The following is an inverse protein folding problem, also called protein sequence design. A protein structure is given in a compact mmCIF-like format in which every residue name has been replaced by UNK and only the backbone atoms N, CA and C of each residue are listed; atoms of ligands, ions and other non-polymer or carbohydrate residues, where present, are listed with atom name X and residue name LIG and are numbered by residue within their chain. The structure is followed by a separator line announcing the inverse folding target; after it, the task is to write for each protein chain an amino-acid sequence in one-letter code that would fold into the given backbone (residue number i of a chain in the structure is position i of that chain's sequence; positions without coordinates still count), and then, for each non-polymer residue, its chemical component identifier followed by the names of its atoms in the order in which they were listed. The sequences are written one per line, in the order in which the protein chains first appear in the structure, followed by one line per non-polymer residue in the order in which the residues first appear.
data_IF_243658126751
#
_entry.id   IF_243658126751
#
_cell.length_a   1.000
_cell.length_b   1.000
_cell.length_c   1.000
_cell.angle_alpha   90.00
_cell.angle_beta   90.00
_cell.angle_gamma   90.00
#
_symmetry.space_group_name_H-M   'P 1'
#
loop_
_entity.id
_entity.type
_entity.pdbx_description
1 polymer ?
#
# COMPACT_ATOMS: atom_id res chain seq x y z
N UNK A 1 -62.12 -10.33 -12.59
CA UNK A 1 -60.99 -11.22 -11.89
C UNK A 1 -60.38 -11.56 -11.81
N UNK A 2 -60.82 -12.63 -12.84
CA UNK A 2 -59.13 -13.57 -13.44
C UNK A 2 -57.79 -12.66 -13.94
N UNK A 3 -58.02 -11.92 -15.00
CA UNK A 3 -57.57 -11.71 -15.46
C UNK A 3 -56.24 -10.27 -14.56
N UNK A 4 -56.78 -10.09 -13.31
CA UNK A 4 -55.52 -9.16 -12.39
C UNK A 4 -54.75 -10.01 -12.00
N UNK A 5 -55.22 -11.02 -11.74
CA UNK A 5 -54.18 -12.28 -10.72
C UNK A 5 -53.56 -12.89 -11.94
N UNK A 6 -53.89 -13.03 -13.29
CA UNK A 6 -52.17 -13.62 -14.30
C UNK A 6 -51.67 -11.79 -14.65
N UNK A 7 -52.00 -10.96 -14.27
CA UNK A 7 -51.31 -9.49 -14.26
C UNK A 7 -50.02 -9.46 -13.34
N UNK A 8 -50.51 -9.96 -11.93
CA UNK A 8 -49.60 -10.13 -10.70
C UNK A 8 -48.92 -11.10 -10.85
N UNK A 9 -49.40 -12.07 -11.13
CA UNK A 9 -48.49 -13.30 -11.80
C UNK A 9 -47.01 -13.27 -12.38
N UNK A 10 -47.40 -12.51 -13.52
CA UNK A 10 -46.66 -11.78 -14.74
C UNK A 10 -45.62 -11.18 -13.91
N UNK A 11 -46.10 -10.22 -13.22
CA UNK A 11 -45.00 -8.77 -12.45
C UNK A 11 -44.15 -9.73 -12.06
N UNK A 12 -44.78 -10.55 -11.29
CA UNK A 12 -43.90 -10.88 -10.04
C UNK A 12 -42.71 -12.13 -10.53
N UNK A 13 -42.86 -12.41 -11.84
CA UNK A 13 -41.86 -13.20 -12.62
C UNK A 13 -40.77 -12.89 -13.06
N UNK A 14 -41.34 -11.07 -13.55
CA UNK A 14 -40.16 -10.38 -14.30
C UNK A 14 -39.61 -10.01 -13.25
N UNK A 15 -39.85 -9.39 -11.68
CA UNK A 15 -38.96 -8.63 -10.88
C UNK A 15 -37.86 -10.29 -10.14
N UNK A 16 -37.90 -11.52 -10.40
CA UNK A 16 -37.32 -12.54 -10.29
C UNK A 16 -35.96 -12.43 -11.10
N UNK A 17 -36.22 -12.46 -12.44
CA UNK A 17 -35.04 -12.22 -13.43
C UNK A 17 -34.10 -11.29 -13.11
N UNK A 18 -34.80 -9.96 -13.14
CA UNK A 18 -33.86 -8.44 -12.85
C UNK A 18 -33.25 -8.67 -11.85
N UNK A 19 -33.68 -8.98 -10.60
CA UNK A 19 -33.02 -9.58 -9.18
C UNK A 19 -31.82 -10.24 -9.45
N UNK A 20 -31.83 -11.13 -10.25
CA UNK A 20 -30.66 -12.13 -10.29
C UNK A 20 -29.45 -11.66 -11.02
N UNK A 21 -29.90 -10.66 -12.27
CA UNK A 21 -28.62 -10.14 -12.97
C UNK A 21 -27.70 -8.98 -12.48
N UNK A 22 -28.98 -8.51 -11.33
CA UNK A 22 -28.75 -7.10 -10.68
C UNK A 22 -27.38 -7.58 -9.30
N UNK A 23 -27.76 -8.98 -8.48
CA UNK A 23 -26.93 -9.67 -7.86
C UNK A 23 -25.53 -10.11 -8.55
N UNK A 24 -25.89 -10.56 -10.05
CA UNK A 24 -24.69 -11.05 -10.69
C UNK A 24 -23.53 -9.56 -10.80
N UNK A 25 -24.34 -7.92 -10.98
CA UNK A 25 -23.88 -7.53 -11.19
C UNK A 25 -22.82 -6.73 -9.79
N UNK A 26 -23.44 -6.80 -8.61
CA UNK A 26 -22.87 -6.43 -7.58
C UNK A 26 -21.53 -7.09 -7.33
N UNK A 27 -21.92 -8.52 -7.40
CA UNK A 27 -21.19 -9.77 -6.97
C UNK A 27 -19.69 -9.32 -7.87
N UNK A 28 -19.79 -8.62 -9.52
CA UNK A 28 -18.92 -8.69 -10.26
C UNK A 28 -17.66 -7.20 -9.22
N UNK A 29 -18.81 -6.23 -9.20
CA UNK A 29 -18.32 -5.16 -8.66
C UNK A 29 -17.74 -5.42 -7.61
N UNK A 30 -17.62 -6.23 -6.40
CA UNK A 30 -17.54 -6.43 -4.85
C UNK A 30 -16.01 -7.36 -5.35
N UNK A 31 -15.84 -8.04 -6.20
CA UNK A 31 -14.65 -8.56 -6.70
C UNK A 31 -13.78 -7.95 -7.41
N UNK A 32 -14.05 -7.37 -7.93
CA UNK A 32 -13.06 -6.36 -8.85
C UNK A 32 -12.72 -5.47 -7.62
N UNK A 33 -13.48 -4.92 -6.57
CA UNK A 33 -13.04 -3.66 -5.76
C UNK A 33 -12.15 -4.29 -4.72
N UNK A 34 -12.38 -6.19 -4.38
CA UNK A 34 -11.47 -6.73 -3.60
C UNK A 34 -9.87 -7.03 -3.80
N UNK A 35 -9.74 -7.39 -5.23
CA UNK A 35 -8.77 -7.38 -6.04
C UNK A 35 -7.74 -6.00 -6.09
N UNK A 36 -8.83 -4.75 -6.19
CA UNK A 36 -7.60 -3.49 -6.56
C UNK A 36 -7.18 -3.78 -4.79
N UNK A 37 -7.97 -3.76 -3.93
CA UNK A 37 -7.64 -3.36 -2.57
C UNK A 37 -6.63 -4.36 -2.01
N UNK A 38 -6.90 -5.73 -2.82
CA UNK A 38 -5.53 -6.47 -2.64
C UNK A 38 -4.32 -6.32 -3.22
N UNK A 39 -4.36 -5.66 -4.88
CA UNK A 39 -3.28 -5.35 -5.04
C UNK A 39 -2.71 -4.03 -4.22
N UNK A 40 -3.30 -3.42 -4.07
CA UNK A 40 -2.89 -1.97 -3.47
C UNK A 40 -2.27 -2.57 -1.66
N UNK A 41 -2.51 -3.81 -1.22
CA UNK A 41 -2.06 -3.82 0.41
C UNK A 41 -0.78 -4.69 -0.29
N UNK A 42 -0.67 -5.16 -1.39
CA UNK A 42 0.14 -6.10 -2.06
C UNK A 42 1.44 -5.22 -2.56
N UNK A 43 1.44 -3.77 -3.03
CA UNK A 43 2.81 -2.96 -3.02
C UNK A 43 2.75 -2.39 -1.71
N UNK A 44 1.63 -1.77 -1.42
CA UNK A 44 2.10 -1.24 0.74
C UNK A 44 3.00 -1.92 1.23
N UNK A 45 2.85 -3.72 1.45
CA UNK A 45 3.56 -4.52 1.78
C UNK A 45 5.03 -4.68 1.51
N UNK A 46 5.26 -4.47 0.02
CA UNK A 46 6.16 -4.35 -0.96
C UNK A 46 7.37 -3.06 -0.62
N UNK A 47 6.63 -2.30 -0.49
CA UNK A 47 7.06 -0.76 -0.22
C UNK A 47 7.98 -0.84 1.23
N UNK A 48 7.05 -1.36 2.47
CA UNK A 48 7.14 -1.58 3.87
C UNK A 48 8.42 -3.00 4.14
N UNK A 49 8.70 -3.61 2.94
CA UNK A 49 9.71 -4.72 3.28
C UNK A 49 10.91 -3.87 2.37
N UNK A 50 11.33 -2.87 1.51
CA UNK A 50 11.80 -1.87 0.82
C UNK A 50 12.69 -1.11 1.81
N UNK A 51 11.54 -0.87 2.62
CA UNK A 51 12.31 0.60 3.52
C UNK A 51 12.92 0.20 4.44
N UNK A 52 12.66 -1.44 4.97
CA UNK A 52 13.36 -2.32 6.08
C UNK A 52 15.11 -2.54 5.35
N UNK A 53 14.95 -2.03 4.02
CA UNK A 53 16.40 -3.23 3.83
C UNK A 53 17.62 -1.74 4.26
N UNK A 54 18.31 -2.06 5.14
CA UNK A 54 19.14 -1.31 5.41
C UNK A 54 20.43 -1.68 4.91
N UNK A 55 20.58 -3.17 4.52
CA UNK A 55 21.82 -3.26 3.26
C UNK A 55 21.54 -2.75 2.00
N UNK A 56 20.68 -2.42 1.60
CA UNK A 56 20.72 -1.67 -0.06
C UNK A 56 21.18 -0.21 0.71
N UNK A 57 21.70 0.45 1.50
CA UNK A 57 22.74 1.61 2.04
C UNK A 57 24.30 1.10 1.96
N UNK A 58 25.11 2.24 1.31
CA UNK A 58 26.29 2.27 1.32
C UNK A 58 26.45 3.40 2.02
N UNK A 59 27.14 3.56 3.43
CA UNK A 59 27.67 4.77 4.36
C UNK A 59 29.00 4.94 4.15
N UNK A 60 29.32 6.05 3.73
CA UNK A 60 30.75 6.50 3.32
C UNK A 60 31.30 7.56 4.79
N UNK A 61 32.32 7.14 5.81
CA UNK A 61 32.71 8.20 6.57
C UNK A 61 32.81 9.37 5.85
N UNK A 62 32.70 10.52 6.09
CA UNK A 62 33.08 11.83 5.88
C UNK A 62 34.41 12.37 6.44
N UNK A 63 33.39 12.32 7.81
CA UNK A 63 34.45 13.20 9.11
C UNK A 63 33.79 12.76 10.37
N UNK A 64 34.92 12.70 11.64
CA UNK A 64 34.94 12.63 12.53
C UNK A 64 35.69 13.89 13.43
N UNK A 65 34.93 14.74 14.22
CA UNK A 65 35.22 15.39 14.87
C UNK A 65 34.26 15.10 16.51
N UNK A 66 34.61 16.43 17.29
CA UNK A 66 34.52 16.63 18.91
C UNK A 66 33.38 17.78 18.84
N UNK A 67 31.95 17.72 19.51
CA UNK A 67 31.02 18.89 19.14
C UNK A 67 31.60 19.67 20.36
N UNK A 68 30.95 21.04 20.39
CA UNK A 68 30.78 21.54 21.97
C UNK A 68 30.75 21.25 22.88
N UNK A 69 30.24 20.16 22.62
CA UNK A 69 29.64 19.47 24.50
C UNK A 69 30.75 18.38 24.97
N UNK A 70 31.70 17.92 23.61
CA UNK A 70 32.98 17.00 23.82
C UNK A 70 32.66 15.71 23.76
N UNK A 71 31.11 15.24 22.44
CA UNK A 71 30.85 14.34 22.50
C UNK A 71 31.58 14.25 20.98
N UNK A 72 32.39 12.61 20.77
CA UNK A 72 32.97 12.38 19.85
C UNK A 72 31.59 12.01 18.62
N UNK A 73 31.48 13.05 17.69
CA UNK A 73 30.96 12.68 16.44
C UNK A 73 31.47 12.24 15.23
N UNK A 74 30.46 11.42 14.14
CA UNK A 74 30.98 10.60 13.08
C UNK A 74 30.08 10.98 11.95
N UNK A 75 29.70 11.68 10.69
CA UNK A 75 29.48 12.05 9.82
C UNK A 75 29.76 10.61 8.58
N UNK A 76 28.39 10.28 8.18
CA UNK A 76 28.21 9.61 7.19
C UNK A 76 27.81 9.91 5.96
N UNK A 77 28.12 10.19 4.86
CA UNK A 77 27.31 10.34 3.84
C UNK A 77 26.39 8.90 3.12
N UNK A 78 25.20 8.72 2.98
CA UNK A 78 25.06 7.65 2.61
C UNK A 78 24.03 7.60 1.37
N UNK A 79 23.90 6.20 0.43
CA UNK A 79 23.34 5.76 -0.86
C UNK A 79 22.53 4.67 -0.95
N UNK A 80 21.79 4.97 -1.50
CA UNK A 80 21.04 3.65 -1.84
C UNK A 80 21.46 3.14 -2.94
N UNK A 81 21.83 1.82 -2.70
CA UNK A 81 21.97 1.05 -4.03
C UNK A 81 21.26 0.77 -5.31
N UNK A 82 19.55 0.37 -4.42
CA UNK A 82 18.78 0.66 -5.91
C UNK A 82 18.26 1.55 -6.15
N UNK A 83 18.70 2.57 -5.68
CA UNK A 83 17.67 3.44 -6.20
C UNK A 83 18.69 4.95 -5.96
N UNK A 84 19.12 5.84 -7.09
CA UNK A 84 20.61 6.90 -7.13
C UNK A 84 19.66 8.09 -6.32
N UNK A 85 18.51 8.07 -6.57
CA UNK A 85 17.93 9.48 -5.46
C UNK A 85 17.62 9.25 -4.32
N UNK A 86 17.49 8.26 -3.77
CA UNK A 86 17.67 7.92 -2.17
C UNK A 86 18.88 7.86 -1.39
N UNK A 87 19.86 9.35 -1.25
CA UNK A 87 20.98 9.84 -0.47
C UNK A 87 20.99 10.67 0.16
N UNK A 88 21.83 10.56 1.51
CA UNK A 88 21.72 12.09 2.29
C UNK A 88 22.87 12.10 3.14
N UNK A 89 22.70 12.77 4.60
CA UNK A 89 23.69 12.38 5.32
C UNK A 89 23.11 11.80 7.17
N UNK A 90 24.28 11.44 7.90
CA UNK A 90 23.60 10.83 8.53
C UNK A 90 25.12 10.94 9.78
N UNK A 91 24.72 11.56 10.39
CA UNK A 91 25.71 12.06 11.61
C UNK A 91 25.32 10.94 13.18
N UNK A 92 26.30 10.87 13.45
CA UNK A 92 26.74 9.56 14.96
C UNK A 92 26.76 10.51 15.97
N UNK A 93 26.89 10.72 16.73
CA UNK A 93 27.39 10.58 18.28
C UNK A 93 27.68 9.66 19.18
N UNK A 94 28.66 9.42 20.06
CA UNK A 94 28.57 8.43 20.78
C UNK A 94 27.84 9.44 22.30
N UNK A 95 27.03 8.65 22.58
CA UNK A 95 26.02 9.07 23.87
C UNK A 95 27.03 8.69 25.14
N UNK A 96 27.10 9.46 25.86
CA UNK A 96 28.11 9.41 27.29
C UNK A 96 27.39 9.14 28.42
#
# INVERSE_FOLDING_TARGET
MKKVIAILLVSLCVSTGYASKLSKFLNKMDNDQKQQAAQQRQLEAQEMQRDMNFADFSFRLQQRYTDNHGQRCRDYEFRARSNPYKHGYLTVCDER
#
